data_IF_604215702287
#
_entry.id   IF_604215702287
#
_cell.length_a   1.000
_cell.length_b   1.000
_cell.length_c   1.000
_cell.angle_alpha   90.00
_cell.angle_beta   90.00
_cell.angle_gamma   90.00
#
_symmetry.space_group_name_H-M   'P 1'
#
loop_
_entity.id
_entity.type
_entity.pdbx_description
1 polymer ?
#
# COMPACT_ATOMS: atom_id res chain seq x y z
N UNK A 1 -10.14 -8.65 -33.31
CA UNK A 1 -8.94 -8.12 -33.77
C UNK A 1 -8.88 -6.36 -34.37
N UNK A 2 -9.41 -5.48 -33.81
CA UNK A 2 -10.34 -3.96 -34.22
C UNK A 2 -10.11 -3.18 -32.73
N UNK A 3 -10.70 -3.80 -31.58
CA UNK A 3 -10.46 -2.61 -30.56
C UNK A 3 -9.07 -2.12 -30.31
N UNK A 4 -8.31 -2.66 -29.95
CA UNK A 4 -6.97 -2.63 -29.41
C UNK A 4 -5.97 -1.32 -30.50
N UNK A 5 -6.17 -1.60 -31.86
CA UNK A 5 -5.41 -0.21 -32.91
C UNK A 5 -6.38 0.93 -32.30
N UNK A 6 -7.51 0.86 -31.97
CA UNK A 6 -8.81 2.10 -31.75
C UNK A 6 -8.30 2.50 -30.55
N UNK A 7 -7.75 2.12 -29.31
CA UNK A 7 -7.16 2.61 -28.36
C UNK A 7 -5.77 3.25 -28.62
N UNK A 8 -4.76 2.39 -29.78
CA UNK A 8 -3.68 2.80 -29.93
C UNK A 8 -3.10 3.95 -30.53
N UNK A 9 -4.74 4.56 -31.29
CA UNK A 9 -4.80 5.41 -32.35
C UNK A 9 -5.61 6.90 -31.41
N UNK A 10 -6.52 6.21 -30.28
CA UNK A 10 -6.76 7.39 -29.37
C UNK A 10 -5.79 7.96 -27.95
N UNK A 11 -4.29 6.72 -27.31
CA UNK A 11 -3.58 7.17 -26.77
C UNK A 11 -2.63 8.38 -27.36
N UNK A 12 -2.80 9.59 -26.99
CA UNK A 12 -2.15 10.81 -26.66
C UNK A 12 -3.29 11.71 -27.27
N UNK A 13 -4.55 11.58 -27.66
CA UNK A 13 -5.03 12.34 -27.68
C UNK A 13 -5.62 13.19 -26.55
N UNK A 14 -6.08 14.58 -26.36
CA UNK A 14 -5.60 15.26 -24.62
C UNK A 14 -6.99 14.70 -24.11
N UNK A 15 -8.15 13.89 -24.65
CA UNK A 15 -9.73 13.75 -24.44
C UNK A 15 -9.38 12.43 -24.30
N UNK A 16 -8.95 11.15 -24.14
CA UNK A 16 -8.42 9.69 -23.83
C UNK A 16 -8.24 9.35 -22.73
N UNK A 17 -9.61 9.48 -21.64
CA UNK A 17 -9.79 8.96 -20.97
C UNK A 17 -10.48 7.48 -20.37
N UNK A 18 -9.82 6.26 -20.22
CA UNK A 18 -10.59 5.46 -19.82
C UNK A 18 -10.88 5.13 -18.27
N UNK A 19 -11.66 4.69 -17.82
CA UNK A 19 -12.00 4.66 -16.44
C UNK A 19 -11.50 2.74 -16.47
N UNK A 20 -10.83 2.49 -14.86
CA UNK A 20 -10.05 1.35 -14.44
C UNK A 20 -10.58 0.52 -15.06
N UNK A 21 -12.11 0.36 -14.63
CA UNK A 21 -13.15 -0.77 -15.03
C UNK A 21 -13.19 -1.46 -16.56
N UNK A 22 -13.18 -0.06 -17.54
CA UNK A 22 -13.08 -0.01 -18.89
C UNK A 22 -11.59 -0.67 -19.20
N UNK A 23 -10.50 -0.63 -18.63
CA UNK A 23 -9.08 -0.56 -18.61
C UNK A 23 -9.27 -2.44 -18.84
N UNK A 24 -9.80 -2.87 -17.42
CA UNK A 24 -10.05 -4.21 -17.28
C UNK A 24 -10.43 -5.37 -17.81
N UNK A 25 -11.83 -4.10 -18.20
CA UNK A 25 -12.72 -5.07 -19.50
C UNK A 25 -11.93 -5.30 -20.97
N UNK A 26 -11.17 -4.50 -21.64
CA UNK A 26 -10.79 -4.26 -22.74
C UNK A 26 -9.28 -4.84 -22.90
N UNK A 27 -9.06 -4.72 -21.51
CA UNK A 27 -7.44 -4.83 -22.14
C UNK A 27 -6.56 -6.67 -21.40
N UNK A 28 -7.62 -7.26 -20.47
CA UNK A 28 -7.58 -8.04 -19.89
C UNK A 28 -6.01 -7.91 -18.92
N UNK A 29 -6.41 -6.89 -17.73
CA UNK A 29 -5.16 -7.02 -17.26
C UNK A 29 -5.34 -7.45 -15.80
N UNK A 30 -4.29 -8.32 -15.57
CA UNK A 30 -3.91 -9.26 -14.54
C UNK A 30 -3.78 -8.56 -13.21
N UNK A 31 -4.42 -8.56 -12.63
CA UNK A 31 -3.89 -7.44 -10.73
C UNK A 31 -4.78 -6.70 -10.35
N UNK A 32 -5.71 -5.83 -11.20
CA UNK A 32 -6.43 -4.99 -11.52
C UNK A 32 -8.11 -5.31 -11.13
N UNK A 33 -8.68 -4.75 -10.25
CA UNK A 33 -10.33 -5.35 -9.83
C UNK A 33 -10.90 -4.09 -9.69
N UNK A 34 -12.01 -3.64 -10.35
CA UNK A 34 -12.37 -2.51 -10.12
C UNK A 34 -14.12 -3.03 -9.71
N UNK A 35 -14.55 -2.64 -8.67
CA UNK A 35 -15.87 -3.31 -8.45
C UNK A 35 -16.81 -1.79 -7.40
N UNK A 36 -17.68 -1.73 -7.95
CA UNK A 36 -19.08 -0.68 -7.82
C UNK A 36 -19.51 -0.80 -6.31
N UNK A 37 -19.26 0.08 -5.59
CA UNK A 37 -19.94 -0.27 -3.99
C UNK A 37 -21.25 0.24 -3.92
N UNK A 38 -21.76 0.28 -2.76
CA UNK A 38 -23.17 0.60 -2.19
C UNK A 38 -23.35 1.84 -2.44
N UNK A 39 -22.63 2.93 -2.28
CA UNK A 39 -22.73 3.98 -2.64
C UNK A 39 -21.83 4.64 -3.16
N UNK A 40 -21.13 4.83 -4.00
CA UNK A 40 -20.73 4.86 -4.97
C UNK A 40 -18.96 5.01 -4.12
N UNK A 41 -18.03 5.34 -4.73
CA UNK A 41 -16.65 5.35 -4.57
C UNK A 41 -15.06 3.67 -4.80
N UNK A 42 -14.66 4.68 -5.05
CA UNK A 42 -12.74 3.35 -5.54
C UNK A 42 -12.50 3.53 -4.17
N UNK A 43 -12.35 1.69 -3.61
CA UNK A 43 -11.92 1.58 -2.70
C UNK A 43 -10.56 0.48 -3.38
N UNK A 44 -9.38 1.12 -2.81
CA UNK A 44 -8.01 0.35 -3.36
C UNK A 44 -7.58 -1.02 -2.26
N UNK A 45 -6.66 -1.61 -2.34
CA UNK A 45 -6.03 -1.81 -1.20
C UNK A 45 -5.29 -1.00 -0.62
N UNK A 46 -5.26 -0.95 0.92
CA UNK A 46 -4.23 -0.15 1.73
C UNK A 46 -3.09 0.66 0.99
N UNK A 47 -2.06 -0.60 0.88
CA UNK A 47 -0.74 -0.21 0.36
C UNK A 47 -0.80 0.60 -0.87
N UNK A 48 -1.73 0.15 -2.24
CA UNK A 48 -1.53 0.66 -3.18
C UNK A 48 -2.58 2.46 -3.21
N UNK A 49 -3.19 2.67 -2.23
CA UNK A 49 -3.82 3.83 -1.71
C UNK A 49 -2.80 5.01 -1.01
N UNK A 50 -1.61 4.28 -0.34
CA UNK A 50 -0.57 4.71 0.17
C UNK A 50 0.27 5.30 -0.22
N UNK A 51 0.46 4.58 -1.49
CA UNK A 51 1.52 5.03 -2.96
C UNK A 51 0.89 5.71 -3.42
N UNK A 52 -0.45 5.83 -3.81
CA UNK A 52 -0.55 7.03 -4.67
C UNK A 52 -0.98 8.61 -3.59
N UNK A 53 -1.46 8.22 -2.54
CA UNK A 53 -0.79 9.15 -1.57
C UNK A 53 0.46 9.84 -1.58
N UNK A 54 1.36 8.92 -1.80
CA UNK A 54 2.91 9.23 -1.49
C UNK A 54 3.26 9.69 -2.92
N UNK A 55 2.61 9.73 -3.95
CA UNK A 55 3.20 10.01 -5.12
C UNK A 55 2.48 11.84 -5.51
N UNK A 56 1.19 11.88 -4.77
CA UNK A 56 0.63 13.17 -4.62
C UNK A 56 1.02 14.15 -4.24
N UNK A 57 1.24 14.06 -2.95
CA UNK A 57 2.24 14.46 -1.30
C UNK A 57 3.33 14.31 -1.32
N UNK A 58 3.94 15.13 -1.39
CA UNK A 58 5.39 15.14 -0.83
C UNK A 58 5.75 14.88 0.72
N UNK A 59 4.51 15.82 1.28
CA UNK A 59 4.24 16.39 3.05
C UNK A 59 4.03 14.81 2.83
N UNK A 60 2.86 13.90 2.65
CA UNK A 60 2.17 13.31 2.92
C UNK A 60 3.69 11.77 3.45
N UNK A 61 4.14 11.73 2.38
CA UNK A 61 5.39 10.69 2.30
C UNK A 61 6.30 11.30 3.25
N UNK A 62 6.85 12.24 3.48
CA UNK A 62 7.27 12.43 4.49
C UNK A 62 7.39 12.92 6.23
N UNK A 63 5.58 12.21 6.21
CA UNK A 63 4.85 11.98 7.69
C UNK A 63 5.24 10.46 7.62
N UNK A 64 5.19 9.77 6.67
CA UNK A 64 5.42 8.03 6.55
C UNK A 64 6.53 8.18 7.22
N UNK A 65 7.79 8.72 6.36
CA UNK A 65 9.24 8.26 6.88
C UNK A 65 9.61 9.15 8.48
N UNK A 66 9.00 9.85 8.88
CA UNK A 66 8.93 10.43 9.91
C UNK A 66 8.51 9.28 11.35
N UNK A 67 7.01 8.71 10.56
CA UNK A 67 6.44 7.89 11.50
C UNK A 67 7.45 6.53 11.52
N UNK A 68 7.17 6.52 10.51
CA UNK A 68 8.43 4.93 10.09
C UNK A 68 9.95 4.84 11.17
N UNK A 69 10.42 6.40 11.35
CA UNK A 69 11.77 6.28 12.44
C UNK A 69 11.76 6.29 14.19
N UNK A 70 10.10 7.32 14.03
CA UNK A 70 9.48 7.27 15.03
C UNK A 70 9.49 5.62 15.82
N UNK A 71 8.59 4.70 15.26
CA UNK A 71 8.26 3.04 15.06
C UNK A 71 9.59 2.61 15.65
N UNK A 72 11.03 2.95 15.27
CA UNK A 72 12.21 2.24 14.96
C UNK A 72 12.63 2.89 16.23
N UNK A 73 12.34 3.86 16.70
CA UNK A 73 13.26 3.98 17.66
C UNK A 73 12.23 3.90 19.13
N UNK A 74 10.84 3.77 19.02
CA UNK A 74 10.02 2.70 20.12
C UNK A 74 10.71 1.66 20.05
N UNK A 75 10.96 0.56 19.25
CA UNK A 75 10.89 -0.43 19.04
C UNK A 75 12.47 -0.87 19.53
N UNK A 76 13.35 -0.05 19.41
CA UNK A 76 15.00 -0.02 20.22
C UNK A 76 15.07 0.12 21.56
N UNK A 77 13.75 1.32 21.75
CA UNK A 77 13.74 1.46 23.11
C UNK A 77 12.94 0.19 23.91
N UNK A 78 11.97 -0.14 23.43
CA UNK A 78 11.17 -1.42 24.34
C UNK A 78 12.41 -2.22 24.23
N UNK A 79 13.22 -2.99 23.06
CA UNK A 79 13.98 -3.71 23.37
C UNK A 79 15.12 -3.28 24.15
N UNK A 80 15.81 -2.47 24.03
CA UNK A 80 17.12 -2.19 24.93
C UNK A 80 16.01 -1.96 26.19
N UNK A 81 15.10 -1.98 27.02
CA UNK A 81 14.63 -2.06 28.21
C UNK A 81 14.29 -3.68 28.34
N UNK A 82 14.20 -4.43 27.68
CA UNK A 82 13.63 -5.87 27.81
C UNK A 82 15.00 -6.83 27.69
N UNK A 83 16.37 -6.42 27.39
CA UNK A 83 17.49 -7.15 27.16
C UNK A 83 17.97 -7.23 28.50
N UNK A 84 18.08 -6.29 29.49
CA UNK A 84 18.04 -6.39 31.26
C UNK A 84 17.16 -6.82 31.86
N UNK A 85 16.15 -7.34 31.88
CA UNK A 85 15.03 -8.23 32.00
C UNK A 85 15.55 -9.61 31.69
N UNK A 86 15.49 -9.80 30.36
CA UNK A 86 16.00 -10.99 30.11
C UNK A 86 16.93 -12.09 30.34
N UNK A 87 18.24 -11.01 30.90
CA UNK A 87 19.42 -10.92 30.95
C UNK A 87 19.86 -11.57 32.63
N UNK A 88 18.45 -10.81 33.81
CA UNK A 88 18.46 -10.84 34.96
C UNK A 88 17.27 -11.87 34.98
N UNK A 89 16.18 -12.55 34.49
CA UNK A 89 15.20 -13.48 34.89
C UNK A 89 15.94 -15.14 35.36
N UNK A 90 15.48 -15.03 35.87
CA UNK A 90 15.80 -16.32 36.85
C UNK A 90 15.88 -17.62 35.57
N UNK A 91 16.60 -18.35 35.46
CA UNK A 91 16.76 -19.57 34.31
C UNK A 91 15.34 -20.70 34.96
N UNK A 92 15.00 -20.62 35.72
CA UNK A 92 14.11 -21.48 36.41
C UNK A 92 12.66 -20.97 35.67
N UNK A 93 12.28 -20.10 35.12
CA UNK A 93 11.22 -20.29 33.79
C UNK A 93 11.44 -20.98 32.59
N UNK A 94 12.19 -21.63 32.09
CA UNK A 94 12.56 -22.65 30.79
C UNK A 94 12.19 -23.83 30.61
N UNK A 95 11.86 -24.47 31.47
CA UNK A 95 11.31 -25.95 31.47
C UNK A 95 10.30 -26.43 32.79
N UNK A 96 8.98 -25.83 32.46
CA UNK A 96 7.56 -26.16 33.08
C UNK A 96 6.88 -26.46 31.77
N UNK A 97 6.66 -27.27 31.18
CA UNK A 97 5.75 -28.18 30.17
C UNK A 97 6.95 -28.12 28.23
#
# INVERSE_FOLDING_TARGET
PVEFDGMRMQTGLKNYVLTPKQRIEKTAVIGLRSSAGRYGGTYTHEDIALECASWVSVEFRLHLIKEFQHLKDEENALMSGLVPLLKNAPVAARYQD
#
